data_IF_525757527065
#
_entry.id   IF_525757527065
#
_cell.length_a   1.000
_cell.length_b   1.000
_cell.length_c   1.000
_cell.angle_alpha   90.00
_cell.angle_beta   90.00
_cell.angle_gamma   90.00
#
_symmetry.space_group_name_H-M   'P 1'
#
loop_
_entity.id
_entity.type
_entity.pdbx_description
1 polymer ?
#
# COMPACT_ATOMS: atom_id res chain seq x y z
N UNK A 1 -17.93 25.03 5.06
CA UNK A 1 -18.50 23.99 6.11
C UNK A 1 -18.25 22.54 6.38
N UNK A 2 -17.90 21.92 7.58
CA UNK A 2 -17.05 20.39 7.58
C UNK A 2 -18.20 19.79 7.45
N UNK A 3 -18.37 18.84 6.01
CA UNK A 3 -18.91 17.62 5.81
C UNK A 3 -19.12 16.50 6.70
N UNK A 4 -20.30 16.20 6.59
CA UNK A 4 -20.46 14.69 7.68
C UNK A 4 -19.71 13.39 7.26
N UNK A 5 -18.77 12.94 7.64
CA UNK A 5 -18.28 11.89 7.37
C UNK A 5 -19.32 10.51 7.58
N UNK A 6 -19.44 9.93 6.58
CA UNK A 6 -20.52 8.98 7.18
C UNK A 6 -19.65 7.35 6.68
N UNK A 7 -18.60 7.46 6.17
CA UNK A 7 -17.77 6.26 6.40
C UNK A 7 -16.20 6.37 5.46
N UNK A 8 -15.17 5.55 6.07
CA UNK A 8 -13.93 5.12 5.70
C UNK A 8 -13.71 3.82 5.13
N UNK A 9 -13.25 4.14 3.56
CA UNK A 9 -13.00 2.56 2.71
C UNK A 9 -11.55 2.91 2.36
N UNK A 10 -10.70 1.70 3.14
CA UNK A 10 -9.75 1.70 3.25
C UNK A 10 -9.08 0.22 1.58
N UNK A 11 -8.80 0.41 0.41
CA UNK A 11 -8.53 -0.37 -0.45
C UNK A 11 -7.29 -0.35 -1.21
N UNK A 12 -6.37 -1.88 -1.22
CA UNK A 12 -5.03 -1.54 -2.38
C UNK A 12 -5.94 -2.16 -3.50
N UNK A 13 -5.30 -1.16 -4.52
CA UNK A 13 -5.45 -0.88 -5.97
C UNK A 13 -4.44 -0.62 -6.51
N UNK A 14 -3.97 -1.49 -7.99
CA UNK A 14 -2.27 -1.61 -8.20
C UNK A 14 -2.98 0.15 -9.22
N UNK A 15 -1.77 0.60 -9.02
CA UNK A 15 -1.57 1.97 -9.70
C UNK A 15 -1.95 2.13 -11.44
N UNK A 16 -2.89 3.10 -11.37
CA UNK A 16 -3.32 3.28 -13.10
C UNK A 16 -4.07 1.82 -13.51
N UNK A 17 -4.47 1.15 -12.57
CA UNK A 17 -5.57 -0.13 -12.97
C UNK A 17 -7.12 -0.10 -11.86
N UNK A 18 -7.31 0.82 -11.76
CA UNK A 18 -8.49 0.86 -10.90
C UNK A 18 -9.48 0.91 -11.90
N UNK A 19 -10.43 -0.07 -11.31
CA UNK A 19 -11.71 -0.59 -12.21
C UNK A 19 -12.84 -0.63 -11.89
N UNK A 20 -14.09 -0.60 -12.24
CA UNK A 20 -15.46 -0.98 -11.45
C UNK A 20 -15.22 -2.36 -10.98
N UNK A 21 -14.59 -2.98 -10.91
CA UNK A 21 -14.52 -4.37 -10.85
C UNK A 21 -14.20 -4.76 -9.35
N UNK A 22 -14.87 -5.72 -8.64
CA UNK A 22 -14.31 -5.94 -7.58
C UNK A 22 -12.62 -6.15 -7.03
N UNK A 23 -12.26 -5.31 -6.52
CA UNK A 23 -12.75 -4.77 -4.87
C UNK A 23 -13.20 -3.91 -5.11
N UNK A 24 -13.40 -2.90 -5.84
CA UNK A 24 -13.74 -0.92 -5.91
C UNK A 24 -14.81 -1.32 -5.67
N UNK A 25 -15.56 -1.81 -6.66
CA UNK A 25 -16.94 -1.75 -7.02
C UNK A 25 -17.91 -1.70 -6.03
N UNK A 26 -17.88 -3.30 -5.26
CA UNK A 26 -18.99 -3.67 -4.40
C UNK A 26 -18.62 -2.45 -2.79
N UNK A 27 -16.97 -1.73 -3.11
CA UNK A 27 -16.67 -1.18 -1.51
C UNK A 27 -17.65 -0.10 -1.82
N UNK A 28 -17.29 0.27 -2.81
CA UNK A 28 -17.47 1.84 -3.00
C UNK A 28 -19.53 2.01 -3.13
N UNK A 29 -19.69 1.07 -3.93
CA UNK A 29 -20.94 0.62 -4.01
C UNK A 29 -22.18 0.72 -2.95
N UNK A 30 -21.42 0.34 -2.01
CA UNK A 30 -22.22 0.30 -0.41
C UNK A 30 -22.32 1.43 -0.01
N UNK A 31 -21.62 2.50 -0.38
CA UNK A 31 -21.47 3.82 0.22
C UNK A 31 -22.32 4.70 -0.62
N UNK A 32 -22.75 4.50 -1.95
CA UNK A 32 -23.39 5.17 -2.79
C UNK A 32 -22.45 6.50 -3.22
N UNK A 33 -21.23 5.86 -3.68
CA UNK A 33 -20.15 6.80 -4.51
C UNK A 33 -19.75 6.32 -5.59
N UNK A 34 -19.50 7.30 -6.80
CA UNK A 34 -19.29 7.42 -8.24
C UNK A 34 -18.09 6.46 -8.39
N UNK A 35 -18.37 5.60 -8.35
CA UNK A 35 -17.25 4.43 -8.73
C UNK A 35 -16.13 5.02 -10.00
N UNK A 36 -16.82 5.62 -11.46
CA UNK A 36 -16.75 5.97 -12.52
C UNK A 36 -15.41 7.20 -11.75
N UNK A 37 -16.35 8.08 -11.47
CA UNK A 37 -15.12 9.40 -11.06
C UNK A 37 -13.97 8.92 -10.25
N UNK A 38 -14.09 7.76 -9.05
CA UNK A 38 -13.15 7.63 -8.42
C UNK A 38 -12.15 6.92 -8.99
N UNK A 39 -12.56 6.13 -10.09
CA UNK A 39 -11.24 5.00 -11.06
C UNK A 39 -10.75 6.16 -11.71
N UNK A 40 -11.25 7.15 -12.52
CA UNK A 40 -10.51 8.15 -13.42
C UNK A 40 -9.72 9.01 -12.59
N UNK A 41 -10.28 9.95 -11.60
CA UNK A 41 -9.33 10.37 -10.41
C UNK A 41 -8.08 9.49 -10.14
N UNK A 42 -8.31 8.18 -9.10
CA UNK A 42 -7.01 7.63 -9.14
C UNK A 42 -6.28 7.14 -10.03
N UNK A 43 -6.98 6.72 -11.42
CA UNK A 43 -5.93 6.32 -12.00
C UNK A 43 -4.75 7.46 -12.79
N UNK A 44 -5.65 8.64 -12.80
CA UNK A 44 -4.42 9.86 -13.24
C UNK A 44 -3.43 10.24 -12.25
N UNK A 45 -3.69 10.28 -10.76
CA UNK A 45 -3.35 10.37 -9.99
C UNK A 45 -1.70 8.97 -9.73
N UNK A 46 -2.38 8.14 -10.38
CA UNK A 46 -1.06 6.50 -9.78
C UNK A 46 -0.61 7.00 -11.17
N UNK A 47 -0.74 6.94 -12.30
CA UNK A 47 -0.46 6.91 -13.65
C UNK A 47 1.29 6.52 -13.49
N UNK A 48 1.92 7.78 -12.84
CA UNK A 48 3.63 7.72 -12.70
C UNK A 48 4.24 6.06 -11.89
N UNK A 49 3.12 5.38 -11.23
CA UNK A 49 3.12 4.55 -10.44
C UNK A 49 2.87 3.39 -10.69
N UNK A 50 2.54 2.98 -12.26
CA UNK A 50 2.37 1.98 -12.54
C UNK A 50 3.15 0.37 -12.24
N UNK A 51 2.98 -0.76 -11.78
CA UNK A 51 3.36 -1.66 -11.67
C UNK A 51 3.30 -1.88 -9.71
N UNK A 52 3.24 -1.04 -9.23
CA UNK A 52 2.68 -1.16 -7.93
C UNK A 52 1.56 -1.13 -7.39
N UNK A 53 0.98 -1.81 -6.02
CA UNK A 53 -0.01 -1.25 -5.25
C UNK A 53 -0.09 0.00 -4.50
N UNK A 54 -1.14 0.67 -4.56
CA UNK A 54 -1.07 1.83 -3.90
C UNK A 54 -2.47 1.80 -2.93
N UNK A 55 -2.25 1.54 -1.40
CA UNK A 55 -3.08 2.20 -0.55
C UNK A 55 -3.66 3.15 -0.79
N UNK A 56 -5.03 3.06 -0.68
CA UNK A 56 -5.84 4.17 -0.54
C UNK A 56 -6.65 4.46 0.22
N UNK A 57 -7.03 5.51 1.21
CA UNK A 57 -7.91 5.61 2.57
C UNK A 57 -9.45 6.86 1.58
N UNK A 58 -10.26 6.08 1.81
CA UNK A 58 -11.43 6.95 0.59
C UNK A 58 -12.04 7.63 2.00
N UNK A 59 -12.42 8.73 2.31
CA UNK A 59 -13.41 9.19 3.10
C UNK A 59 -14.61 10.06 2.50
N UNK A 60 -16.01 8.73 2.63
CA UNK A 60 -17.37 9.60 2.24
C UNK A 60 -17.98 9.86 2.72
N UNK A 61 -18.55 11.39 2.55
CA UNK A 61 -19.57 12.54 3.10
C UNK A 61 -21.09 11.87 3.02
N UNK A 62 -21.87 12.87 3.43
CA UNK A 62 -23.05 12.82 3.84
C UNK A 62 -23.92 13.16 2.49
N UNK A 63 -23.48 13.84 1.52
CA UNK A 63 -23.77 13.81 0.25
C UNK A 63 -23.13 13.11 -0.59
N UNK A 64 -22.62 11.94 -0.34
CA UNK A 64 -22.34 11.50 -1.18
C UNK A 64 -21.28 11.71 -2.02
N UNK A 65 -20.37 12.37 -1.95
CA UNK A 65 -19.44 12.90 -2.03
C UNK A 65 -18.29 12.56 -1.70
N UNK A 66 -16.74 12.30 -2.04
CA UNK A 66 -15.93 11.71 -1.47
C UNK A 66 -14.74 12.26 -1.75
N UNK A 67 -13.57 11.74 -0.81
CA UNK A 67 -12.11 12.33 -0.81
C UNK A 67 -11.02 11.42 -0.80
N UNK A 68 -9.90 11.27 -1.12
CA UNK A 68 -9.15 10.05 -1.11
C UNK A 68 -7.79 10.23 -1.22
N UNK A 69 -7.05 9.53 -0.01
CA UNK A 69 -5.84 9.77 -0.07
C UNK A 69 -4.89 8.96 -0.65
N UNK A 70 -3.94 8.43 -1.39
CA UNK A 70 -3.09 7.70 -1.47
C UNK A 70 -1.51 7.62 -0.96
N UNK A 71 -1.34 6.68 -0.25
CA UNK A 71 -0.04 6.42 0.42
C UNK A 71 0.99 5.25 -0.21
N UNK A 72 1.98 5.33 0.24
CA UNK A 72 2.74 4.87 0.01
C UNK A 72 2.59 3.32 -0.16
N UNK A 73 3.48 2.75 -0.94
CA UNK A 73 2.96 1.31 -1.33
C UNK A 73 3.54 0.69 -0.35
N UNK A 74 2.84 -0.79 -0.22
CA UNK A 74 2.56 -1.63 1.15
C UNK A 74 4.32 -2.11 1.33
N UNK A 75 4.82 -1.88 2.57
CA UNK A 75 6.17 -2.46 2.60
C UNK A 75 6.10 -3.77 2.26
N UNK A 76 5.28 -4.87 1.94
CA UNK A 76 5.48 -6.28 1.35
C UNK A 76 6.01 -6.07 0.05
N UNK A 77 5.08 -5.27 -0.53
CA UNK A 77 5.20 -4.92 -1.85
C UNK A 77 7.02 -4.19 -2.55
N UNK A 78 6.72 -3.59 -1.61
CA UNK A 78 8.83 -2.96 -2.14
C UNK A 78 9.48 -4.02 -1.74
N UNK A 79 9.00 -4.90 -0.47
CA UNK A 79 10.16 -5.65 0.06
C UNK A 79 10.60 -6.90 -1.46
N UNK A 80 9.37 -7.27 -1.33
CA UNK A 80 9.01 -8.56 -2.99
C UNK A 80 9.58 -8.19 -4.16
N UNK A 81 9.90 -6.63 -4.36
CA UNK A 81 9.94 -5.85 -5.37
C UNK A 81 12.07 -5.83 -5.46
N UNK A 82 12.52 -5.25 -4.34
CA UNK A 82 13.42 -5.27 -4.15
C UNK A 82 14.46 -6.46 -3.93
N UNK A 83 13.77 -7.59 -3.29
CA UNK A 83 13.98 -9.08 -3.31
C UNK A 83 14.31 -10.03 -4.53
N UNK A 84 13.02 -9.10 -5.57
CA UNK A 84 13.19 -9.92 -6.91
C UNK A 84 12.35 -11.19 -6.86
N UNK A 85 11.13 -11.38 -5.84
CA UNK A 85 10.83 -12.24 -5.96
C UNK A 85 9.03 -12.24 -5.83
N UNK A 86 8.04 -12.79 -6.51
CA UNK A 86 7.12 -12.88 -6.20
C UNK A 86 5.92 -13.37 -5.28
N UNK A 87 6.50 -13.96 -4.66
CA UNK A 87 5.84 -14.90 -3.66
C UNK A 87 6.54 -15.00 -2.37
N UNK A 88 6.21 -14.77 -1.36
CA UNK A 88 7.06 -14.89 -0.06
C UNK A 88 6.39 -16.25 0.55
N UNK A 89 7.03 -16.58 1.72
CA UNK A 89 6.84 -17.37 2.18
C UNK A 89 6.32 -17.73 2.80
N UNK A 90 4.76 -18.84 2.57
CA UNK A 90 4.07 -19.28 3.72
C UNK A 90 4.62 -19.72 4.74
N UNK A 91 5.67 -20.23 5.15
CA UNK A 91 6.15 -20.80 6.94
C UNK A 91 7.59 -20.23 7.01
N UNK A 92 7.47 -18.66 6.51
CA UNK A 92 8.73 -18.06 6.90
C UNK A 92 9.61 -18.43 8.04
N UNK A 93 8.99 -19.26 9.03
CA UNK A 93 9.66 -19.27 10.32
C UNK A 93 10.82 -20.57 9.70
N UNK A 94 10.51 -21.50 8.75
CA UNK A 94 11.50 -22.66 8.58
C UNK A 94 11.89 -22.86 7.04
N UNK A 95 11.00 -21.70 5.90
CA UNK A 95 11.74 -21.85 4.49
C UNK A 95 11.71 -20.58 3.98
N UNK A 96 12.72 -19.75 3.68
CA UNK A 96 13.19 -18.74 3.41
C UNK A 96 13.90 -18.98 1.91
N UNK A 97 13.19 -17.77 1.36
CA UNK A 97 12.71 -17.90 -0.23
C UNK A 97 13.98 -16.55 -0.52
N UNK A 98 13.95 -15.94 0.23
CA UNK A 98 14.78 -14.60 -0.99
C UNK A 98 15.55 -14.03 0.66
N UNK A 99 16.87 -12.86 -0.13
CA UNK A 99 17.81 -12.46 0.94
C UNK A 99 17.38 -11.04 -0.09
N UNK A 100 17.92 -9.98 1.40
CA UNK A 100 18.21 -8.59 0.91
C UNK A 100 18.92 -7.95 1.54
N UNK A 101 19.43 -7.06 1.32
CA UNK A 101 20.60 -6.45 1.44
C UNK A 101 20.22 -5.24 2.57
N UNK A 102 20.96 -4.30 3.60
CA UNK A 102 20.58 -3.94 4.46
C UNK A 102 20.61 -2.19 3.95
N UNK A 103 21.25 -1.81 3.11
CA UNK A 103 21.19 -1.17 1.87
C UNK A 103 19.44 -0.67 1.04
N UNK A 104 19.10 -2.35 0.79
CA UNK A 104 17.93 -1.77 0.31
C UNK A 104 17.08 -1.58 1.55
N UNK A 105 16.87 -1.81 2.77
CA UNK A 105 16.20 -2.19 4.15
C UNK A 105 15.99 -0.89 3.78
N UNK A 106 17.51 -0.10 4.19
CA UNK A 106 17.47 1.12 4.48
C UNK A 106 16.25 2.63 3.27
N UNK A 107 16.70 1.81 1.77
CA UNK A 107 15.77 2.55 1.10
C UNK A 107 14.72 2.61 1.23
N UNK A 108 14.16 1.23 1.41
CA UNK A 108 12.48 1.16 1.30
C UNK A 108 11.87 1.99 2.65
N UNK A 109 13.07 1.85 3.90
CA UNK A 109 12.60 2.98 4.78
C UNK A 109 12.71 4.38 4.46
N UNK A 110 13.33 4.77 4.10
CA UNK A 110 13.19 6.34 3.51
C UNK A 110 12.14 6.55 2.85
N UNK A 111 11.61 5.74 1.78
CA UNK A 111 10.55 6.16 1.09
C UNK A 111 9.33 5.74 2.03
N UNK A 112 9.02 4.97 2.84
CA UNK A 112 7.97 4.80 3.57
C UNK A 112 7.60 5.49 4.95
N UNK A 113 9.36 6.57 5.00
CA UNK A 113 8.83 7.83 6.44
C UNK A 113 7.79 8.15 6.69
N UNK A 114 7.09 8.47 5.56
CA UNK A 114 5.91 9.77 5.57
C UNK A 114 4.48 9.01 5.84
N UNK A 115 4.27 7.67 6.25
CA UNK A 115 3.95 7.11 6.52
C UNK A 115 3.85 5.93 7.69
N UNK A 116 5.11 5.64 8.02
CA UNK A 116 5.47 4.99 8.97
C UNK A 116 5.35 5.89 10.45
N UNK A 117 5.26 5.57 11.47
CA UNK A 117 5.14 5.66 12.64
C UNK A 117 6.70 5.33 13.54
N UNK A 118 7.58 6.09 13.12
CA UNK A 118 8.66 5.59 13.49
C UNK A 118 9.54 6.99 13.81
N UNK A 119 10.50 7.11 14.67
CA UNK A 119 11.16 8.45 15.56
C UNK A 119 12.26 8.80 14.72
N UNK A 120 13.44 7.56 14.26
CA UNK A 120 14.38 7.69 13.42
C UNK A 120 14.20 6.88 12.36
N UNK A 121 15.55 7.25 11.06
CA UNK A 121 15.45 6.24 10.26
C UNK A 121 16.11 4.31 10.46
N UNK A 122 16.76 4.09 11.23
CA UNK A 122 16.83 3.00 12.25
C UNK A 122 16.24 2.19 12.79
N UNK A 123 14.66 2.88 13.64
CA UNK A 123 13.88 2.29 13.71
C UNK A 123 12.89 2.08 12.73
N UNK A 124 12.66 2.78 11.79
CA UNK A 124 12.07 2.52 10.39
C UNK A 124 12.30 1.25 9.65
N UNK A 125 13.95 1.20 9.51
CA UNK A 125 14.80 -0.05 8.80
C UNK A 125 13.90 -1.12 9.97
N UNK A 126 14.64 -1.36 10.90
CA UNK A 126 14.10 -2.18 12.19
C UNK A 126 12.21 -2.99 11.87
N UNK A 127 11.64 -1.72 11.68
CA UNK A 127 10.16 -2.09 11.37
C UNK A 127 9.92 -2.77 9.77
N UNK A 128 10.66 -2.46 8.74
CA UNK A 128 11.06 -3.21 7.82
C UNK A 128 11.45 -4.31 7.80
N UNK A 129 12.50 -4.70 8.62
CA UNK A 129 13.41 -5.82 8.62
C UNK A 129 12.66 -7.07 9.00
N UNK A 130 11.20 -6.50 10.24
CA UNK A 130 10.57 -7.54 10.72
C UNK A 130 9.53 -7.67 10.15
N UNK A 131 8.68 -6.99 9.03
CA UNK A 131 8.65 -7.06 7.65
C UNK A 131 8.96 -8.35 6.76
N UNK A 132 10.34 -8.17 6.56
CA UNK A 132 11.22 -9.02 5.97
C UNK A 132 11.17 -10.38 6.19
N UNK A 133 11.37 -10.43 7.80
CA UNK A 133 11.32 -11.77 8.47
C UNK A 133 9.94 -12.28 8.22
N UNK A 134 8.92 -11.99 8.62
CA UNK A 134 7.55 -12.74 8.30
C UNK A 134 7.78 -13.12 7.03
N UNK A 135 8.31 -12.35 6.05
CA UNK A 135 7.79 -13.02 4.42
C UNK A 135 8.88 -14.05 4.46
N UNK A 136 9.64 -14.50 4.92
CA UNK A 136 10.90 -15.38 5.03
C UNK A 136 11.85 -14.96 4.32
N UNK A 137 12.03 -13.50 4.08
CA UNK A 137 12.88 -13.10 3.44
C UNK A 137 14.04 -12.58 4.76
N UNK A 138 15.42 -12.91 4.39
CA UNK A 138 16.74 -12.54 5.75
C UNK A 138 17.00 -11.41 4.84
N UNK A 139 17.64 -10.47 6.09
CA UNK A 139 18.53 -9.25 5.56
C UNK A 139 19.71 -9.59 6.22
N UNK A 140 20.28 -9.36 4.85
CA UNK A 140 21.97 -9.55 4.98
C UNK A 140 23.06 -8.08 5.49
N UNK A 141 23.91 -8.18 5.05
CA UNK A 141 24.98 -7.03 5.05
C UNK A 141 25.23 -6.22 3.76
#
# INVERSE_FOLDING_TARGET
MAQKVIGLIKLQIPAGKATPAPPVGPALGQHGVNIMAFTKEFNERTKNEIGMIIPVVITVYADHSFSFITKTPPAAVLIKKAANVTKASGTPNKTKVAKIKKEQVQKIAEQKMVDLNAASLVVAMSMIAGTCRSMGIEVVD
#
